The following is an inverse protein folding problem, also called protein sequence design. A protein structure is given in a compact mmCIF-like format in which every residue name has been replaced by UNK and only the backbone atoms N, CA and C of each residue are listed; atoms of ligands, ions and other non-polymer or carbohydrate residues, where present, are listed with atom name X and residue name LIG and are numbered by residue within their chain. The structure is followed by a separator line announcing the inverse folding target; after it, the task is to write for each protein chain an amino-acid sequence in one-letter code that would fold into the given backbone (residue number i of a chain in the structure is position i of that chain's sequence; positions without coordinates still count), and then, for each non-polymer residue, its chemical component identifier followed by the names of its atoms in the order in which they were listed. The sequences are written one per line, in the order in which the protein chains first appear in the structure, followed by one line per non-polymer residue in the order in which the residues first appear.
data_IF_254581516517
#
_entry.id   IF_254581516517
#
_cell.length_a   1.000
_cell.length_b   1.000
_cell.length_c   1.000
_cell.angle_alpha   90.00
_cell.angle_beta   90.00
_cell.angle_gamma   90.00
#
_symmetry.space_group_name_H-M   'P 1'
#
loop_
_entity.id
_entity.type
_entity.pdbx_description
1 polymer ?
#
# COMPACT_ATOMS: atom_id res chain seq x y z
N UNK A 1 15.24 1.82 10.02
CA UNK A 1 13.63 0.84 9.50
C UNK A 1 13.59 2.11 8.44
N UNK A 2 13.25 1.48 7.35
CA UNK A 2 13.17 1.94 5.92
C UNK A 2 11.60 2.13 5.87
N UNK A 3 10.61 2.52 6.65
CA UNK A 3 9.23 2.48 6.72
C UNK A 3 8.41 2.45 5.80
N UNK A 4 8.28 1.68 4.22
CA UNK A 4 7.73 1.68 3.56
C UNK A 4 5.97 2.29 3.99
N UNK A 5 5.47 3.01 3.03
CA UNK A 5 4.18 3.57 2.87
C UNK A 5 2.89 2.17 3.32
N UNK A 6 2.06 2.80 4.30
CA UNK A 6 0.77 1.81 4.76
C UNK A 6 0.02 1.42 4.07
N UNK A 7 0.64 0.30 2.90
CA UNK A 7 -0.36 -0.62 1.90
C UNK A 7 -0.84 -1.33 2.10
N UNK A 8 -1.59 -1.88 0.81
CA UNK A 8 -2.49 -3.51 1.58
C UNK A 8 -0.74 -4.33 1.29
N UNK A 9 -0.18 -4.33 0.75
CA UNK A 9 0.84 -5.18 0.46
C UNK A 9 1.70 -5.51 1.92
N UNK A 10 1.48 -3.95 2.69
CA UNK A 10 2.28 -4.32 3.87
C UNK A 10 1.38 -5.11 5.12
N UNK A 11 -0.38 -4.59 4.73
CA UNK A 11 -0.87 -4.93 5.27
C UNK A 11 -1.16 -6.36 5.81
N UNK A 12 -1.06 -7.21 4.15
CA UNK A 12 -0.83 -8.36 3.96
C UNK A 12 -0.40 -9.24 4.43
N UNK A 13 1.17 -8.45 4.29
CA UNK A 13 2.57 -9.54 4.81
C UNK A 13 2.27 -9.20 6.65
N UNK A 14 1.47 -8.37 7.40
CA UNK A 14 1.75 -8.51 8.84
C UNK A 14 0.50 -9.47 9.11
N UNK A 15 -0.71 -9.39 8.31
CA UNK A 15 -2.03 -10.20 9.10
C UNK A 15 -1.63 -11.63 8.69
N UNK A 16 -0.71 -12.03 7.15
CA UNK A 16 -0.76 -13.59 7.24
C UNK A 16 0.57 -14.29 7.05
N UNK A 17 1.31 -13.05 8.01
CA UNK A 17 2.85 -13.53 8.50
C UNK A 17 3.57 -14.00 7.29
N UNK A 18 3.27 -13.40 5.79
CA UNK A 18 4.22 -13.17 5.02
C UNK A 18 5.70 -13.27 4.69
N UNK A 19 6.48 -13.61 4.27
CA UNK A 19 7.86 -12.73 3.90
C UNK A 19 7.97 -11.74 3.70
N UNK A 20 8.94 -10.80 3.99
CA UNK A 20 9.67 -9.44 3.77
C UNK A 20 9.47 -8.89 2.71
N UNK A 21 9.75 -10.24 1.56
CA UNK A 21 10.60 -9.91 0.15
C UNK A 21 9.16 -10.71 -0.94
N UNK A 22 8.04 -10.57 -0.49
CA UNK A 22 6.92 -11.37 -1.13
C UNK A 22 6.43 -9.94 -1.72
N UNK A 23 6.19 -10.46 -2.48
CA UNK A 23 5.85 -8.36 -3.39
C UNK A 23 4.40 -9.06 -4.60
N UNK A 24 2.97 -8.22 -4.40
CA UNK A 24 2.29 -8.21 -4.99
C UNK A 24 2.14 -8.41 -6.71
N UNK A 25 1.21 -8.68 -7.56
CA UNK A 25 1.65 -8.70 -8.44
C UNK A 25 0.30 -8.52 -9.44
N UNK A 26 -0.62 -8.69 -8.53
CA UNK A 26 -2.57 -8.66 -9.13
C UNK A 26 -2.69 -8.46 -7.88
N UNK A 27 -3.75 -7.25 -8.34
CA UNK A 27 -4.99 -6.62 -7.77
C UNK A 27 -6.07 -7.05 -8.49
N UNK A 28 -7.05 -7.82 -7.45
CA UNK A 28 -8.61 -7.84 -8.01
C UNK A 28 -9.51 -6.89 -6.88
N UNK A 29 -10.44 -6.22 -7.50
CA UNK A 29 -11.10 -5.68 -6.27
C UNK A 29 -12.34 -6.96 -6.17
N UNK A 30 -13.21 -7.53 -5.10
CA UNK A 30 -13.74 -8.10 -4.77
C UNK A 30 -15.20 -7.65 -4.10
N UNK A 31 -16.40 -8.12 -4.78
CA UNK A 31 -17.77 -7.65 -4.17
C UNK A 31 -18.29 -7.23 -5.52
N UNK A 32 -19.74 -6.42 -5.60
CA UNK A 32 -20.40 -5.82 -6.20
C UNK A 32 -19.51 -4.93 -7.69
N UNK A 33 -19.88 -4.66 -8.35
CA UNK A 33 -19.04 -3.51 -9.95
C UNK A 33 -19.26 -2.39 -9.28
N UNK A 34 -18.57 -1.50 -8.74
CA UNK A 34 -18.57 0.05 -8.29
C UNK A 34 -18.55 0.15 -6.82
N UNK A 35 -18.80 -1.12 -6.20
CA UNK A 35 -18.78 -1.39 -4.34
C UNK A 35 -17.75 -2.25 -3.70
N UNK A 36 -16.69 -2.65 -3.77
CA UNK A 36 -15.31 -3.15 -3.50
C UNK A 36 -15.79 -3.25 -2.10
N UNK A 37 -16.09 -4.53 -1.53
CA UNK A 37 -16.37 -4.86 -0.23
C UNK A 37 -14.19 -5.37 0.35
N UNK A 38 -13.71 -5.97 -0.73
CA UNK A 38 -12.44 -6.91 -0.14
C UNK A 38 -11.88 -6.33 -1.58
N UNK A 39 -10.12 -6.82 -1.28
CA UNK A 39 -9.12 -6.84 -2.04
C UNK A 39 -8.60 -8.17 -2.14
N UNK A 40 -8.33 -8.78 -3.67
CA UNK A 40 -7.79 -9.81 -3.21
C UNK A 40 -6.23 -9.85 -3.68
N UNK A 41 -5.05 -10.21 -3.35
CA UNK A 41 -3.95 -9.32 -3.84
C UNK A 41 -3.01 -11.12 -3.97
N UNK A 42 -2.61 -11.53 -5.72
CA UNK A 42 -1.94 -12.40 -5.24
C UNK A 42 -0.12 -11.87 -5.53
N UNK A 43 0.45 -12.81 -5.18
CA UNK A 43 1.45 -12.41 -5.22
C UNK A 43 2.66 -13.60 -4.76
N UNK A 44 4.15 -13.48 -4.43
CA UNK A 44 4.90 -14.55 -4.62
C UNK A 44 6.55 -13.70 -4.12
N UNK A 45 7.12 -14.43 -3.15
CA UNK A 45 8.53 -14.23 -3.33
C UNK A 45 9.34 -13.96 -4.76
N UNK A 46 10.20 -13.53 -5.48
CA UNK A 46 10.41 -13.11 -6.64
C UNK A 46 12.15 -12.95 -6.16
N UNK A 47 13.51 -13.80 -6.35
CA UNK A 47 14.88 -13.85 -5.98
C UNK A 47 15.40 -13.37 -7.07
N UNK A 48 14.75 -13.59 -8.78
CA UNK A 48 15.42 -13.24 -9.71
C UNK A 48 15.56 -12.85 -10.17
N UNK A 49 16.23 -11.76 -10.96
CA UNK A 49 15.97 -10.32 -11.89
C UNK A 49 16.66 -11.34 -13.33
N UNK A 50 15.90 -10.00 -14.79
CA UNK A 50 16.52 -10.52 -15.62
C UNK A 50 18.24 -10.07 -15.50
N UNK A 51 19.16 -10.39 -16.30
CA UNK A 51 20.20 -10.81 -15.69
C UNK A 51 20.85 -9.79 -17.64
N UNK A 52 19.94 -9.99 -18.42
CA UNK A 52 20.11 -9.07 -19.68
C UNK A 52 19.07 -8.43 -20.77
N UNK A 53 19.28 -7.52 -21.93
CA UNK A 53 18.38 -7.53 -22.26
C UNK A 53 18.07 -5.76 -21.41
N UNK A 54 16.66 -5.44 -22.63
CA UNK A 54 16.00 -3.97 -22.17
C UNK A 54 15.30 -3.71 -20.06
N UNK A 55 15.26 -5.16 -19.75
CA UNK A 55 14.68 -5.21 -18.38
C UNK A 55 15.73 -5.55 -17.96
N UNK A 56 16.46 -5.33 -18.12
CA UNK A 56 18.01 -5.91 -16.68
C UNK A 56 17.60 -5.27 -15.57
N UNK A 57 18.16 -6.10 -14.63
CA UNK A 57 17.90 -5.51 -13.08
C UNK A 57 16.49 -5.45 -12.27
N UNK A 58 15.38 -6.07 -13.58
CA UNK A 58 13.76 -5.84 -13.07
C UNK A 58 13.85 -7.72 -12.43
N UNK A 59 12.99 -7.52 -11.49
CA UNK A 59 12.03 -8.92 -11.17
C UNK A 59 11.56 -9.80 -12.12
N UNK A 60 12.02 -10.35 -12.19
CA UNK A 60 11.51 -12.09 -13.10
C UNK A 60 10.55 -12.60 -12.68
N UNK A 61 9.50 -12.25 -12.71
CA UNK A 61 8.16 -12.87 -12.07
C UNK A 61 8.05 -14.54 -12.74
N UNK A 62 8.43 -14.92 -13.73
CA UNK A 62 8.30 -16.16 -14.15
C UNK A 62 9.39 -16.94 -13.48
N UNK A 63 10.33 -16.72 -13.03
CA UNK A 63 11.17 -17.27 -11.85
C UNK A 63 11.16 -17.17 -10.52
N UNK A 64 9.52 -16.67 -9.95
CA UNK A 64 9.07 -16.92 -8.75
C UNK A 64 9.42 -17.74 -8.21
N UNK A 65 9.28 -17.61 -6.91
CA UNK A 65 9.18 -19.39 -5.93
C UNK A 65 7.52 -19.76 -5.94
N UNK A 66 7.25 -20.32 -6.53
CA UNK A 66 6.15 -20.63 -6.58
C UNK A 66 5.01 -21.54 -5.13
N UNK A 67 6.57 -21.99 -4.50
CA UNK A 67 5.81 -22.00 -3.25
C UNK A 67 5.26 -21.13 -2.16
N UNK A 68 5.71 -19.76 -2.40
CA UNK A 68 5.40 -18.60 -1.74
C UNK A 68 4.25 -18.01 -2.00
N UNK A 69 3.83 -18.59 -3.74
CA UNK A 69 2.23 -17.82 -4.66
C UNK A 69 1.36 -17.74 -3.81
N UNK A 70 0.71 -16.82 -3.60
CA UNK A 70 -0.37 -16.99 -3.03
C UNK A 70 -1.58 -15.78 -3.03
N UNK A 71 -2.49 -16.27 -3.00
CA UNK A 71 -3.87 -15.16 -2.99
C UNK A 71 -4.57 -15.11 -1.63
N UNK A 72 -4.72 -13.91 -1.36
CA UNK A 72 -4.77 -13.22 0.09
C UNK A 72 -6.19 -12.43 -0.34
N UNK A 73 -7.06 -12.32 0.21
CA UNK A 73 -7.84 -11.32 0.86
C UNK A 73 -8.16 -10.45 1.57
N UNK A 74 -8.39 -9.04 1.51
CA UNK A 74 -7.99 -7.96 2.87
C UNK A 74 -9.52 -7.38 2.35
N UNK A 75 -10.21 -7.45 3.57
CA UNK A 75 -11.62 -6.69 3.66
C UNK A 75 -10.97 -5.46 4.19
N UNK A 76 -11.96 -4.41 3.13
CA UNK A 76 -11.45 -2.80 3.16
C UNK A 76 -11.63 -2.17 4.24
N UNK A 77 -12.82 -2.71 5.31
CA UNK A 77 -12.86 -2.20 6.68
C UNK A 77 -11.78 -2.60 7.65
N UNK A 78 -11.32 -3.69 7.35
CA UNK A 78 -10.09 -4.17 8.30
C UNK A 78 -8.77 -3.69 7.97
N UNK A 79 -8.87 -3.28 6.20
CA UNK A 79 -7.32 -2.14 6.01
C UNK A 79 -7.31 -0.99 6.37
N UNK A 80 -8.89 -0.64 6.65
CA UNK A 80 -8.92 0.82 7.75
C UNK A 80 -8.84 0.71 8.66
N UNK A 81 -9.12 -0.46 9.97
CA UNK A 81 -8.84 -0.30 10.89
C UNK A 81 -7.49 -0.78 11.55
N UNK A 82 -6.38 -1.05 10.42
CA UNK A 82 -5.13 -1.15 10.61
C UNK A 82 -4.40 -0.30 10.06
N UNK A 83 -4.90 0.68 9.73
CA UNK A 83 -4.45 1.85 8.67
C UNK A 83 -4.33 2.88 9.94
N UNK A 84 -5.44 2.93 10.37
CA UNK A 84 -5.84 3.88 12.11
C UNK A 84 -4.75 3.54 13.17
N UNK A 85 -4.79 1.68 13.10
CA UNK A 85 -3.98 1.39 14.39
C UNK A 85 -2.44 1.31 13.78
N UNK A 86 -1.92 1.10 12.73
CA UNK A 86 -0.66 1.88 12.11
C UNK A 86 -0.53 3.77 12.50
N UNK A 87 -1.00 4.52 12.59
CA UNK A 87 -1.70 6.19 12.45
C UNK A 87 -1.09 6.06 14.04
N UNK A 88 -2.00 5.32 14.98
CA UNK A 88 -1.92 6.18 16.53
C UNK A 88 -0.79 4.88 16.85
N UNK A 89 0.57 3.98 16.10
CA UNK A 89 0.98 3.50 16.86
C UNK A 89 2.62 4.49 16.21
N UNK A 90 2.49 4.94 14.90
CA UNK A 90 3.48 5.97 14.60
C UNK A 90 3.71 7.53 14.92
N UNK A 91 2.45 7.46 15.14
CA UNK A 91 2.33 9.15 15.25
C UNK A 91 1.70 9.97 13.79
N UNK A 92 2.40 9.41 12.62
CA UNK A 92 2.45 9.52 11.09
C UNK A 92 1.00 9.43 10.60
N UNK A 93 0.06 10.78 9.84
CA UNK A 93 -0.96 10.49 8.53
C UNK A 93 -0.90 9.17 7.57
N UNK A 94 -1.27 8.27 7.75
CA UNK A 94 -1.66 7.29 6.51
C UNK A 94 -1.82 7.73 5.15
N UNK A 95 -1.78 8.91 5.20
CA UNK A 95 -2.60 9.48 3.31
C UNK A 95 -1.54 9.81 2.90
N UNK A 96 -0.75 10.60 3.64
CA UNK A 96 0.53 10.85 3.04
C UNK A 96 2.08 10.63 3.86
N UNK A 97 2.18 9.22 4.53
CA UNK A 97 3.23 8.16 5.33
C UNK A 97 3.65 9.81 5.78
N UNK A 98 3.39 10.44 6.45
CA UNK A 98 4.35 11.46 7.09
C UNK A 98 4.74 12.93 6.55
N UNK A 99 4.57 12.30 4.91
CA UNK A 99 5.11 13.63 4.75
C UNK A 99 4.28 15.03 4.35
N UNK A 100 3.51 14.96 4.53
CA UNK A 100 2.52 16.55 4.44
C UNK A 100 1.79 16.36 3.09
N UNK A 101 2.13 15.76 2.43
CA UNK A 101 1.70 16.40 0.89
C UNK A 101 1.83 15.22 0.08
N UNK A 102 0.33 15.14 -0.49
CA UNK A 102 -0.26 13.90 -1.67
C UNK A 102 0.11 14.20 -2.94
N UNK A 103 0.14 13.24 -3.87
CA UNK A 103 0.32 13.77 -5.48
C UNK A 103 -1.16 14.48 -5.78
N UNK A 104 -0.98 15.57 -6.33
CA UNK A 104 -1.88 16.04 -7.18
C UNK A 104 -2.45 15.97 -8.90
N UNK A 105 -1.17 15.87 -9.21
CA UNK A 105 -1.27 15.38 -11.00
C UNK A 105 -0.08 15.52 -11.48
N UNK A 106 0.06 14.27 -12.45
CA UNK A 106 1.32 14.78 -13.44
C UNK A 106 0.80 15.73 -14.52
N UNK A 107 2.06 16.28 -14.85
CA UNK A 107 2.34 16.87 -16.18
C UNK A 107 3.38 16.74 -16.91
N UNK A 108 3.33 16.87 -18.30
CA UNK A 108 4.80 16.44 -19.17
C UNK A 108 5.62 17.72 -19.04
N UNK A 109 5.23 19.30 -18.92
CA UNK A 109 5.63 20.10 -19.20
C UNK A 109 6.54 20.21 -17.57
N UNK A 110 5.37 20.73 -16.27
CA UNK A 110 5.46 20.65 -15.02
C UNK A 110 6.07 19.72 -14.02
N UNK A 111 6.33 18.48 -14.77
CA UNK A 111 5.99 16.95 -14.00
C UNK A 111 5.11 17.05 -12.72
N UNK A 112 6.29 16.05 -11.94
CA UNK A 112 4.70 15.67 -10.55
C UNK A 112 4.88 16.98 -9.79
N UNK A 113 3.42 17.20 -9.91
CA UNK A 113 2.85 18.22 -8.88
C UNK A 113 2.20 17.99 -7.44
N UNK A 114 2.29 18.37 -6.40
CA UNK A 114 2.12 17.84 -5.29
C UNK A 114 1.29 18.91 -4.29
N UNK A 115 0.59 18.35 -3.81
CA UNK A 115 -0.77 19.26 -2.99
C UNK A 115 -0.46 18.82 -0.95
N UNK A 116 -0.79 19.60 -0.36
CA UNK A 116 -1.10 19.30 0.64
C UNK A 116 -2.37 18.39 0.98
N UNK A 117 -1.59 17.51 2.22
CA UNK A 117 -2.77 16.59 2.53
C UNK A 117 -3.72 16.86 3.59
N UNK A 118 -4.64 16.88 2.75
CA UNK A 118 -6.22 17.38 3.69
C UNK A 118 -6.37 17.09 4.45
N UNK A 119 -5.90 15.30 5.21
CA UNK A 119 -6.00 14.60 6.41
C UNK A 119 -5.66 15.17 7.07
N UNK A 120 -4.24 15.75 7.24
CA UNK A 120 -3.83 16.24 8.27
C UNK A 120 -3.43 17.92 8.14
N UNK A 121 -3.99 18.52 6.94
CA UNK A 121 -3.16 19.94 7.19
C UNK A 121 -2.19 19.80 6.50
N UNK A 122 -1.34 19.38 6.21
CA UNK A 122 0.00 19.50 5.51
C UNK A 122 1.04 19.11 6.74
N UNK A 123 0.60 18.97 8.28
CA UNK A 123 1.41 18.49 9.07
C UNK A 123 1.91 17.25 9.09
N UNK A 124 1.79 16.33 8.28
CA UNK A 124 2.28 14.93 8.48
C UNK A 124 1.71 13.92 9.65
N UNK A 125 1.56 14.56 10.02
CA UNK A 125 0.88 13.76 11.55
C UNK A 125 -0.58 13.01 11.41
N UNK A 126 -0.62 12.19 12.71
CA UNK A 126 -1.95 11.50 12.63
C UNK A 126 -2.95 12.79 12.43
N UNK A 127 -3.53 12.68 12.75
CA UNK A 127 -5.39 13.48 12.77
C UNK A 127 -5.91 12.96 14.45
N UNK A 128 -6.17 14.16 15.21
CA UNK A 128 -6.65 13.69 16.65
C UNK A 128 -7.88 13.50 16.49
N UNK A 129 -8.25 13.11 15.18
CA UNK A 129 -10.20 13.21 15.14
C UNK A 129 -10.62 11.95 16.26
N UNK A 130 -10.81 12.12 17.51
CA UNK A 130 -11.52 11.23 18.02
C UNK A 130 -12.69 10.66 17.22
N UNK A 131 -13.18 9.17 17.31
CA UNK A 131 -14.32 9.15 16.30
C UNK A 131 -15.33 9.01 16.65
N UNK A 132 -16.28 10.02 16.20
CA UNK A 132 -17.45 10.23 16.72
C UNK A 132 -17.95 11.51 17.26
N UNK A 133 -18.05 12.58 16.84
CA UNK A 133 -19.59 13.44 16.92
C UNK A 133 -19.73 14.10 15.55
N UNK A 134 -21.44 13.53 15.48
CA UNK A 134 -22.03 13.90 13.99
C UNK A 134 -22.61 15.53 14.51
N UNK A 135 -22.38 16.59 13.48
CA UNK A 135 -22.91 17.57 13.82
C UNK A 135 -24.41 17.42 13.54
#
# INVERSE_FOLDING_TARGET
MSGGSPDYETHAREMYGLPDDWMVCIWEALGKPGKPQAIALTGAVVTEVFKSGPRKGEKNWKKRDRSTQMTVSIPKAAHQKWLLEWEQKTGLCHECNGKGEVFKSWDRETGTQMKPCRRCDGTGKAPTTTPGEPA
#
